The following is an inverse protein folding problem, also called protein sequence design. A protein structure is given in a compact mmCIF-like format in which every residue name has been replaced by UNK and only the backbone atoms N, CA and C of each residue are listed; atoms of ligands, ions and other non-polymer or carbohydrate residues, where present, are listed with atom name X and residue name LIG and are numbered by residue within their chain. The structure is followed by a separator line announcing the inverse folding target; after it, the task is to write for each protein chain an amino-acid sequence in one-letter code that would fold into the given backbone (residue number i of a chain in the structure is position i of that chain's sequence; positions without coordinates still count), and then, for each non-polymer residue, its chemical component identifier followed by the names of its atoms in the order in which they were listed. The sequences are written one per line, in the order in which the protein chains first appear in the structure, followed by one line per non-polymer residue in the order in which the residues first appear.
data_IF_994819747323
#
_entry.id   IF_994819747323
#
_cell.length_a   1.000
_cell.length_b   1.000
_cell.length_c   1.000
_cell.angle_alpha   90.00
_cell.angle_beta   90.00
_cell.angle_gamma   90.00
#
_symmetry.space_group_name_H-M   'P 1'
#
loop_
_entity.id
_entity.type
_entity.pdbx_description
1 polymer ?
#
# COMPACT_ATOMS: atom_id res chain seq x y z
N UNK A 1 18.70 -0.11 64.65
CA UNK A 1 17.92 -1.26 63.81
C UNK A 1 16.56 -1.19 63.71
N UNK A 2 15.84 -1.08 64.72
CA UNK A 2 14.17 -0.18 64.77
C UNK A 2 13.73 0.14 63.60
N UNK A 3 14.03 1.36 63.47
CA UNK A 3 14.29 2.56 62.45
C UNK A 3 14.32 2.00 60.95
N UNK A 4 15.34 1.54 60.64
CA UNK A 4 15.99 0.26 59.37
C UNK A 4 14.80 -0.37 58.93
N UNK A 5 14.14 -0.87 59.62
CA UNK A 5 13.18 -2.34 59.58
C UNK A 5 11.95 -1.75 59.17
N UNK A 6 11.89 -0.11 59.72
CA UNK A 6 10.51 0.48 59.10
C UNK A 6 10.35 0.95 58.17
N UNK A 7 11.59 1.41 57.89
CA UNK A 7 11.85 2.17 55.99
C UNK A 7 11.88 0.58 55.19
N UNK A 8 12.68 -0.29 55.45
CA UNK A 8 12.23 -1.34 54.40
C UNK A 8 10.61 -1.90 54.24
N UNK A 9 9.86 -1.80 55.72
CA UNK A 9 8.93 -2.26 55.49
C UNK A 9 7.76 -1.14 54.57
N UNK A 10 7.68 -0.04 54.84
CA UNK A 10 7.39 1.17 54.20
C UNK A 10 7.52 1.31 52.51
N UNK A 11 8.98 1.21 51.83
CA UNK A 11 8.89 0.61 50.43
C UNK A 11 8.42 -0.57 50.00
N UNK A 12 8.29 -1.59 50.57
CA UNK A 12 7.96 -2.65 50.51
C UNK A 12 6.47 -2.73 50.02
N UNK A 13 5.90 -1.68 51.10
CA UNK A 13 4.32 -1.72 50.65
C UNK A 13 3.93 -0.69 49.85
N UNK A 14 4.76 0.49 49.51
CA UNK A 14 4.79 1.52 48.39
C UNK A 14 4.99 0.61 46.85
N UNK A 15 5.68 -0.20 46.98
CA UNK A 15 6.49 -0.82 45.77
C UNK A 15 5.23 -2.07 45.66
N UNK A 16 4.32 -2.72 46.11
CA UNK A 16 3.02 -3.48 46.21
C UNK A 16 2.00 -2.92 45.72
N UNK A 17 2.12 -1.46 45.64
CA UNK A 17 1.02 -0.80 45.58
C UNK A 17 1.19 0.14 44.31
N UNK A 18 1.66 -0.24 43.20
CA UNK A 18 1.99 -0.02 42.02
C UNK A 18 1.29 -0.65 41.21
N UNK A 19 -0.11 -0.41 40.38
CA UNK A 19 -1.35 -0.59 39.37
C UNK A 19 -0.03 -1.38 38.91
N UNK A 20 -0.16 -2.90 38.80
CA UNK A 20 0.31 -4.14 37.85
C UNK A 20 0.14 -2.62 36.11
N UNK A 21 1.21 -2.39 35.73
CA UNK A 21 1.09 -2.22 34.60
C UNK A 21 0.15 -2.85 33.23
N UNK A 22 -1.20 -2.64 33.26
CA UNK A 22 -2.70 -3.00 32.38
C UNK A 22 -1.81 -2.87 31.40
N UNK A 23 -0.74 -3.88 30.66
CA UNK A 23 -0.57 -4.74 29.80
C UNK A 23 -2.00 -4.79 29.04
N UNK A 24 -2.34 -3.34 28.48
CA UNK A 24 -3.95 -4.21 27.58
C UNK A 24 -3.75 -5.46 26.80
N UNK A 25 -3.81 -6.69 27.15
CA UNK A 25 -3.62 -7.87 26.17
C UNK A 25 -4.10 -9.38 26.90
N UNK A 26 -5.08 -9.06 27.52
CA UNK A 26 -5.88 -10.62 28.58
C UNK A 26 -7.37 -9.85 28.55
N UNK A 27 -7.74 -9.53 27.48
CA UNK A 27 -9.00 -8.99 27.88
C UNK A 27 -9.90 -10.33 27.76
N UNK A 28 -9.72 -12.14 27.98
CA UNK A 28 -10.43 -13.15 28.69
C UNK A 28 -11.50 -13.07 27.11
N UNK A 29 -11.07 -12.65 26.25
CA UNK A 29 -12.23 -12.96 25.03
C UNK A 29 -12.50 -14.66 24.44
N UNK A 30 -13.78 -14.94 24.26
CA UNK A 30 -13.40 -16.24 23.61
C UNK A 30 -12.52 -16.65 21.73
N UNK A 31 -12.54 -17.76 21.81
CA UNK A 31 -11.39 -17.75 20.65
C UNK A 31 -11.85 -17.07 19.59
N UNK A 32 -13.05 -16.93 19.11
CA UNK A 32 -13.59 -16.35 18.40
C UNK A 32 -14.08 -14.66 18.36
N UNK A 33 -13.77 -14.21 19.32
CA UNK A 33 -13.79 -12.91 19.73
C UNK A 33 -12.45 -11.88 19.74
N UNK A 34 -12.61 -10.27 19.71
CA UNK A 34 -11.37 -9.50 19.18
C UNK A 34 -11.57 -8.77 20.39
N UNK A 35 -10.41 -8.41 21.13
CA UNK A 35 -10.33 -6.99 21.96
C UNK A 35 -10.51 -5.52 21.32
N UNK A 36 -11.31 -4.77 21.35
CA UNK A 36 -11.43 -3.73 20.57
C UNK A 36 -10.58 -2.82 21.92
N UNK A 37 -10.93 -1.30 21.09
CA UNK A 37 -9.38 -0.45 21.45
C UNK A 37 -10.04 -0.18 23.17
N UNK A 38 -10.97 -0.22 23.57
CA UNK A 38 -11.60 0.32 24.53
C UNK A 38 -12.12 -1.21 25.70
N UNK A 39 -11.63 -2.48 25.40
CA UNK A 39 -11.81 -3.80 26.79
C UNK A 39 -12.67 -4.51 26.13
N UNK A 40 -13.30 -4.44 25.34
CA UNK A 40 -14.93 -5.15 24.61
C UNK A 40 -14.26 -6.75 23.77
N UNK A 41 -14.98 -6.93 23.83
CA UNK A 41 -15.18 -8.69 23.04
C UNK A 41 -16.01 -8.03 21.90
N UNK A 42 -15.77 -8.50 20.52
CA UNK A 42 -16.42 -8.69 19.41
C UNK A 42 -15.83 -8.10 17.95
N UNK A 43 -16.21 -8.10 17.04
CA UNK A 43 -15.99 -7.90 15.54
C UNK A 43 -14.80 -6.69 15.62
N UNK A 44 -13.65 -5.94 15.66
CA UNK A 44 -12.93 -5.17 15.88
C UNK A 44 -11.93 -5.11 16.70
N UNK A 45 -10.78 -4.69 16.43
CA UNK A 45 -9.31 -4.94 17.43
C UNK A 45 -8.19 -3.94 17.09
N UNK A 46 -7.63 -3.73 18.13
CA UNK A 46 -6.18 -3.26 18.23
C UNK A 46 -4.99 -3.98 18.31
N UNK A 47 -5.25 -5.54 18.98
CA UNK A 47 -4.00 -6.49 18.34
C UNK A 47 -4.38 -7.65 18.93
N UNK A 48 -3.84 -9.01 17.96
CA UNK A 48 -4.68 -10.09 17.71
C UNK A 48 -4.70 -10.28 16.07
N UNK A 49 -4.95 -11.93 16.00
CA UNK A 49 -5.93 -12.10 14.64
C UNK A 49 -6.69 -11.73 14.75
N UNK A 50 -7.11 -10.42 13.94
CA UNK A 50 -8.67 -10.06 14.15
C UNK A 50 -9.25 -9.81 13.37
N UNK A 51 -9.00 -10.72 11.94
CA UNK A 51 -9.28 -11.03 11.06
C UNK A 51 -9.08 -12.81 10.86
N UNK A 52 -9.68 -13.67 10.46
CA UNK A 52 -9.34 -15.10 9.41
C UNK A 52 -8.14 -14.17 8.47
N UNK A 53 -6.98 -15.01 8.69
CA UNK A 53 -6.56 -14.48 7.16
C UNK A 53 -7.41 -14.75 6.14
N UNK A 54 -7.07 -13.64 5.57
CA UNK A 54 -8.03 -13.85 4.30
C UNK A 54 -7.50 -15.05 3.64
N UNK A 55 -8.67 -15.45 3.38
CA UNK A 55 -8.45 -17.24 2.81
C UNK A 55 -7.83 -17.70 1.49
N UNK A 56 -6.40 -17.86 1.13
CA UNK A 56 -5.76 -17.24 0.16
C UNK A 56 -6.40 -18.81 -0.95
N UNK A 57 -6.93 -18.31 -1.83
CA UNK A 57 -7.45 -19.37 -3.02
C UNK A 57 -6.09 -20.01 -3.37
N UNK A 58 -6.55 -20.77 -4.64
CA UNK A 58 -5.41 -21.40 -5.46
C UNK A 58 -5.45 -20.96 -6.79
N UNK A 59 -5.33 -19.31 -7.19
CA UNK A 59 -5.59 -19.14 -8.27
C UNK A 59 -3.98 -18.51 -8.54
N UNK A 60 -3.64 -18.73 -9.78
CA UNK A 60 -2.45 -17.87 -10.17
C UNK A 60 -3.02 -16.65 -11.38
N UNK A 61 -2.41 -15.71 -10.47
CA UNK A 61 -2.86 -14.73 -11.48
C UNK A 61 -2.18 -14.36 -12.70
N UNK A 62 -0.91 -14.62 -13.13
CA UNK A 62 -0.14 -15.48 -14.00
C UNK A 62 -1.24 -15.92 -15.43
N UNK A 63 -1.97 -17.05 -14.73
CA UNK A 63 -2.37 -17.90 -15.83
C UNK A 63 -4.17 -17.37 -15.95
N UNK A 64 -4.30 -16.51 -14.96
CA UNK A 64 -5.70 -15.46 -15.65
C UNK A 64 -5.16 -14.24 -16.62
N UNK A 65 -4.09 -13.54 -16.30
CA UNK A 65 -3.85 -11.99 -16.78
C UNK A 65 -2.53 -12.97 -18.02
N UNK A 66 -3.11 -13.91 -19.05
CA UNK A 66 -2.52 -14.20 -20.21
C UNK A 66 -1.70 -13.07 -21.14
N UNK A 67 -0.82 -13.66 -22.04
CA UNK A 67 -0.63 -12.82 -23.12
C UNK A 67 -1.86 -12.57 -23.60
N UNK A 68 -2.59 -12.74 -23.77
CA UNK A 68 -3.92 -13.23 -24.85
C UNK A 68 -4.96 -11.98 -24.19
N UNK A 69 -5.04 -11.99 -22.49
CA UNK A 69 -5.66 -11.05 -21.81
C UNK A 69 -4.92 -9.55 -21.82
N UNK A 70 -4.14 -9.39 -22.08
CA UNK A 70 -3.12 -8.31 -21.45
C UNK A 70 -3.27 -7.65 -22.89
N UNK A 71 -2.86 -8.29 -24.24
CA UNK A 71 -3.12 -7.98 -25.47
C UNK A 71 -4.41 -7.58 -26.04
N UNK A 72 -5.48 -8.17 -25.38
CA UNK A 72 -6.67 -7.70 -25.87
C UNK A 72 -7.24 -6.38 -25.24
N UNK A 73 -6.73 -6.23 -24.04
CA UNK A 73 -6.55 -4.80 -24.11
C UNK A 73 -6.04 -3.69 -24.55
N UNK A 74 -4.81 -4.17 -24.35
CA UNK A 74 -3.60 -3.61 -24.94
C UNK A 74 -3.71 -2.85 -26.77
N UNK A 75 -4.09 -3.93 -27.17
CA UNK A 75 -4.50 -4.28 -28.62
C UNK A 75 -5.84 -3.19 -28.79
N UNK A 76 -6.37 -2.50 -28.26
CA UNK A 76 -7.53 -1.84 -28.18
C UNK A 76 -7.37 -0.05 -28.47
N UNK A 77 -5.86 -0.14 -27.98
CA UNK A 77 -5.53 1.36 -28.26
C UNK A 77 -4.89 1.58 -29.51
N UNK A 78 -4.79 2.74 -29.85
CA UNK A 78 -4.28 2.85 -31.26
C UNK A 78 -3.02 2.91 -31.99
N UNK A 79 -2.65 2.20 -32.98
CA UNK A 79 -0.75 1.85 -33.03
C UNK A 79 -0.05 3.23 -32.83
N UNK A 80 -0.22 4.16 -32.64
CA UNK A 80 0.54 5.52 -31.97
C UNK A 80 0.29 5.63 -31.03
N UNK A 81 0.04 4.86 -30.56
CA UNK A 81 -0.01 5.16 -28.95
C UNK A 81 1.02 4.66 -28.03
N UNK A 82 2.01 5.44 -27.89
CA UNK A 82 3.30 5.67 -26.84
C UNK A 82 3.32 4.14 -26.02
N UNK A 83 2.47 4.10 -24.95
CA UNK A 83 2.34 3.13 -24.49
C UNK A 83 2.64 1.92 -24.60
N UNK A 84 2.05 1.23 -25.90
CA UNK A 84 1.74 0.46 -26.54
C UNK A 84 3.58 -0.49 -26.65
N UNK A 85 4.39 0.39 -26.24
CA UNK A 85 5.73 0.30 -25.99
C UNK A 85 6.55 -0.06 -25.31
N UNK A 86 5.50 0.33 -23.92
CA UNK A 86 6.03 0.41 -22.15
C UNK A 86 5.63 -0.38 -21.15
N UNK A 87 4.14 -0.24 -21.36
CA UNK A 87 3.41 -1.46 -21.14
C UNK A 87 3.69 -2.66 -21.55
N UNK A 88 4.38 -3.68 -20.58
CA UNK A 88 3.80 -5.44 -20.76
C UNK A 88 3.80 -6.12 -20.19
N UNK A 89 2.78 -7.14 -20.21
CA UNK A 89 2.67 -8.33 -19.00
C UNK A 89 3.59 -8.61 -17.97
N UNK A 90 4.78 -8.92 -18.90
CA UNK A 90 6.05 -9.12 -18.36
C UNK A 90 6.21 -8.14 -17.08
N UNK A 91 6.14 -6.88 -17.39
CA UNK A 91 6.25 -5.55 -16.44
C UNK A 91 4.92 -5.61 -15.08
N UNK A 92 4.25 -6.05 -15.55
CA UNK A 92 2.63 -6.07 -14.53
C UNK A 92 3.51 -7.32 -14.01
N UNK A 93 3.44 -8.66 -14.31
CA UNK A 93 4.52 -9.74 -13.18
C UNK A 93 5.15 -9.38 -12.53
N UNK A 94 6.33 -8.95 -13.28
CA UNK A 94 7.61 -8.46 -12.11
C UNK A 94 6.96 -7.55 -10.63
N UNK A 95 6.04 -6.32 -11.00
CA UNK A 95 5.45 -5.86 -10.22
C UNK A 95 4.20 -6.71 -9.13
N UNK A 96 3.89 -7.74 -9.65
CA UNK A 96 3.06 -8.81 -8.79
C UNK A 96 3.59 -9.64 -8.04
N UNK A 97 5.46 -9.63 -8.19
CA UNK A 97 6.53 -10.05 -6.98
C UNK A 97 5.83 -9.60 -5.49
N UNK A 98 6.10 -7.89 -5.77
CA UNK A 98 5.62 -6.96 -4.57
C UNK A 98 4.34 -6.87 -3.77
N UNK A 99 3.56 -7.55 -4.56
CA UNK A 99 1.86 -7.64 -3.95
C UNK A 99 1.45 -8.99 -3.72
N UNK A 100 2.13 -10.36 -3.03
CA UNK A 100 1.51 -11.54 -3.52
C UNK A 100 0.23 -11.75 -2.86
N UNK A 101 -0.56 -11.18 -2.33
CA UNK A 101 -1.79 -11.27 -2.11
C UNK A 101 -2.96 -10.87 -2.77
N UNK A 102 -2.49 -9.87 -4.05
CA UNK A 102 -3.30 -9.67 -5.46
C UNK A 102 -3.22 -10.20 -5.95
N UNK A 103 -5.04 -10.82 -6.04
CA UNK A 103 -5.96 -11.47 -6.85
C UNK A 103 -5.73 -13.00 -6.23
N UNK A 104 -5.32 -13.00 -5.04
CA UNK A 104 -5.13 -14.36 -4.54
C UNK A 104 -6.13 -14.28 -3.20
N UNK A 105 -7.35 -13.48 -3.08
CA UNK A 105 -7.99 -13.44 -1.74
C UNK A 105 -9.33 -13.68 -2.16
N UNK A 106 -9.43 -14.64 -0.90
CA UNK A 106 -11.27 -14.71 -1.27
C UNK A 106 -11.28 -16.30 -1.91
N UNK A 107 -12.66 -16.14 -2.61
CA UNK A 107 -13.05 -17.19 -3.55
C UNK A 107 -11.99 -16.68 -4.58
N UNK A 108 -12.35 -17.68 -5.91
CA UNK A 108 -11.40 -17.80 -7.15
C UNK A 108 -12.64 -16.68 -7.93
N UNK A 109 -13.80 -16.56 -7.84
CA UNK A 109 -14.86 -15.19 -8.05
C UNK A 109 -14.24 -13.95 -7.67
N UNK A 110 -13.83 -13.76 -6.68
CA UNK A 110 -13.19 -12.03 -5.71
C UNK A 110 -12.03 -11.99 -6.64
N UNK A 111 -10.97 -13.32 -6.75
CA UNK A 111 -9.93 -13.34 -7.27
C UNK A 111 -9.77 -12.94 -8.78
N UNK A 112 -11.04 -13.35 -9.63
CA UNK A 112 -11.17 -12.64 -11.09
C UNK A 112 -11.64 -11.68 -10.80
N UNK A 113 -12.67 -11.34 -9.91
CA UNK A 113 -13.36 -9.78 -9.89
C UNK A 113 -12.23 -8.31 -9.83
N UNK A 114 -11.32 -8.93 -8.50
CA UNK A 114 -10.16 -8.20 -8.37
C UNK A 114 -9.22 -7.51 -9.59
N UNK A 115 -8.69 -8.82 -10.23
CA UNK A 115 -8.08 -8.58 -11.08
C UNK A 115 -9.06 -7.72 -12.63
N UNK A 116 -9.98 -8.09 -12.83
CA UNK A 116 -10.58 -7.58 -13.78
C UNK A 116 -11.04 -5.93 -13.45
N UNK A 117 -11.08 -5.79 -12.22
CA UNK A 117 -11.84 -4.27 -11.69
C UNK A 117 -10.48 -3.81 -11.65
N UNK A 118 -8.86 -4.04 -11.30
CA UNK A 118 -7.61 -3.62 -11.78
C UNK A 118 -7.51 -3.11 -12.80
N UNK A 119 -7.60 -3.86 -13.98
CA UNK A 119 -7.48 -3.58 -15.15
C UNK A 119 -8.45 -2.83 -15.95
N UNK A 120 -9.66 -2.74 -15.59
CA UNK A 120 -10.89 -1.61 -16.02
C UNK A 120 -10.69 -0.95 -15.54
N UNK A 121 -9.69 -0.17 -14.15
CA UNK A 121 -9.40 0.88 -13.88
C UNK A 121 -8.24 1.48 -14.27
N UNK A 122 -7.25 0.80 -14.71
CA UNK A 122 -6.09 1.22 -15.71
C UNK A 122 -6.61 1.26 -17.06
N UNK A 123 -7.41 0.66 -17.69
CA UNK A 123 -7.53 0.86 -18.95
C UNK A 123 -8.35 2.22 -19.00
N UNK A 124 -9.51 2.55 -17.75
CA UNK A 124 -9.85 4.20 -17.90
C UNK A 124 -9.05 5.16 -17.89
N UNK A 125 -7.99 4.72 -16.93
CA UNK A 125 -6.89 6.04 -17.06
C UNK A 125 -6.20 6.42 -17.67
N UNK A 126 -5.67 5.46 -18.26
CA UNK A 126 -4.76 4.79 -19.64
C UNK A 126 -4.75 5.05 -20.94
N UNK A 127 -6.30 5.46 -21.16
CA UNK A 127 -6.88 4.50 -22.39
C UNK A 127 -6.43 3.24 -22.98
N UNK A 128 -7.11 2.52 -22.77
CA UNK A 128 -6.25 1.19 -22.85
C UNK A 128 -5.01 1.30 -23.34
N UNK A 129 -3.72 1.53 -21.81
CA UNK A 129 -3.01 1.54 -21.88
C UNK A 129 -1.84 2.29 -23.29
N UNK A 130 -2.96 3.25 -23.58
CA UNK A 130 -2.46 4.17 -24.23
C UNK A 130 -0.95 5.51 -23.64
N UNK A 131 -1.89 5.87 -22.72
CA UNK A 131 -0.83 6.93 -22.05
C UNK A 131 -0.31 6.69 -21.10
N UNK A 132 0.98 7.15 -20.81
CA UNK A 132 2.10 6.94 -19.44
C UNK A 132 2.17 8.24 -18.59
N UNK A 133 2.22 9.23 -19.23
CA UNK A 133 1.75 10.53 -18.48
C UNK A 133 0.23 11.19 -18.77
N UNK A 134 0.19 12.12 -18.07
CA UNK A 134 -0.88 12.82 -18.21
C UNK A 134 -0.78 13.32 -19.10
N UNK A 135 -2.17 13.97 -19.89
CA UNK A 135 -2.36 14.90 -21.55
C UNK A 135 -1.53 16.29 -20.76
N UNK A 136 -0.62 16.70 -21.52
CA UNK A 136 -0.14 18.06 -20.76
C UNK A 136 0.31 18.15 -19.34
N UNK A 137 0.35 16.84 -18.53
CA UNK A 137 1.25 16.96 -17.09
C UNK A 137 1.67 17.98 -17.15
N UNK A 138 2.80 18.03 -17.77
CA UNK A 138 4.01 18.62 -17.46
C UNK A 138 3.50 20.22 -17.08
N UNK A 139 2.46 21.13 -17.40
CA UNK A 139 1.84 22.28 -17.63
C UNK A 139 0.94 22.52 -15.92
N UNK A 140 1.05 21.41 -15.12
CA UNK A 140 0.29 21.09 -13.39
C UNK A 140 1.47 20.42 -12.94
N UNK A 141 1.76 21.19 -11.88
CA UNK A 141 3.04 20.73 -10.71
C UNK A 141 1.97 20.13 -9.98
N UNK A 142 0.88 19.91 -9.64
CA UNK A 142 0.39 19.09 -8.22
C UNK A 142 0.72 19.05 -7.60
N UNK A 143 1.12 19.86 -6.55
CA UNK A 143 1.88 20.43 -5.59
C UNK A 143 1.10 20.90 -4.46
N UNK A 144 0.98 19.75 -3.58
CA UNK A 144 -0.02 20.21 -2.04
C UNK A 144 0.88 21.38 -1.34
N UNK A 145 1.18 22.28 -0.91
CA UNK A 145 2.82 22.97 -0.40
C UNK A 145 1.97 22.52 1.36
N UNK A 146 0.83 22.50 1.56
CA UNK A 146 0.07 22.57 3.07
C UNK A 146 0.74 21.21 3.54
N UNK A 147 0.89 19.74 2.52
CA UNK A 147 1.24 18.64 3.31
C UNK A 147 2.80 18.22 3.36
N UNK A 148 3.37 18.92 4.72
CA UNK A 148 4.49 18.89 4.94
C UNK A 148 5.28 17.31 5.42
N UNK A 149 4.72 16.85 5.61
CA UNK A 149 5.17 15.51 5.27
C UNK A 149 5.84 14.77 4.56
N UNK A 150 5.11 15.34 3.24
CA UNK A 150 5.57 14.97 1.86
C UNK A 150 6.01 16.60 0.91
N UNK A 151 6.76 16.83 1.87
CA UNK A 151 7.26 18.25 0.88
C UNK A 151 7.52 18.38 -0.31
N UNK A 152 6.71 19.11 -1.66
CA UNK A 152 7.46 19.09 -2.62
C UNK A 152 8.30 19.77 -3.23
N UNK A 153 8.90 19.04 -4.00
CA UNK A 153 10.08 19.42 -4.77
C UNK A 153 10.15 20.71 -5.94
N UNK A 154 10.19 21.93 -6.10
CA UNK A 154 9.95 23.06 -6.72
C UNK A 154 10.21 22.43 -8.13
N UNK A 155 11.57 21.47 -8.70
CA UNK A 155 11.81 21.35 -9.86
C UNK A 155 11.30 20.28 -10.54
N UNK A 156 10.18 19.91 -9.96
CA UNK A 156 9.20 18.61 -10.28
C UNK A 156 7.72 18.40 -10.22
N UNK A 157 7.21 17.93 -11.10
CA UNK A 157 5.51 18.25 -11.05
C UNK A 157 4.95 16.67 -11.07
N UNK A 158 4.12 16.71 -10.17
CA UNK A 158 3.81 15.53 -9.62
C UNK A 158 1.60 14.72 -10.41
N UNK A 159 2.48 15.69 -11.75
CA UNK A 159 0.79 14.64 -12.80
C UNK A 159 1.00 13.44 -13.06
N UNK A 160 -0.12 13.12 -13.55
CA UNK A 160 -0.39 11.39 -13.26
C UNK A 160 0.26 10.87 -14.21
N UNK A 161 1.07 9.41 -13.77
CA UNK A 161 1.90 8.79 -14.24
C UNK A 161 1.43 7.41 -13.82
N UNK A 162 1.91 6.57 -15.04
CA UNK A 162 1.56 5.16 -15.28
C UNK A 162 -0.21 4.54 -14.91
N UNK A 163 0.30 3.17 -14.52
CA UNK A 163 -1.35 2.77 -15.25
C UNK A 163 -2.61 3.00 -13.71
N UNK A 164 -2.14 3.44 -12.62
CA UNK A 164 -3.32 4.48 -12.13
C UNK A 164 -3.38 5.64 -12.32
N UNK A 165 -2.26 6.55 -13.18
CA UNK A 165 -2.13 7.99 -12.85
C UNK A 165 -1.75 8.10 -11.94
N UNK A 166 -0.84 7.74 -11.04
CA UNK A 166 -0.33 8.54 -9.41
C UNK A 166 -0.07 9.95 -9.51
N UNK A 167 -0.90 10.94 -8.74
CA UNK A 167 -0.86 11.85 -8.80
C UNK A 167 -0.50 12.67 -7.91
N UNK A 168 -0.34 13.70 -7.27
CA UNK A 168 0.29 14.66 -6.57
C UNK A 168 1.27 13.78 -5.35
N UNK A 169 1.98 15.29 -5.15
CA UNK A 169 3.36 14.64 -3.85
C UNK A 169 2.63 13.69 -2.40
N UNK A 170 1.48 13.83 -2.06
CA UNK A 170 1.08 13.25 -1.15
C UNK A 170 0.79 11.86 -0.90
N UNK A 171 0.87 11.67 -2.67
CA UNK A 171 0.31 9.98 -3.14
C UNK A 171 2.00 9.55 -3.55
N UNK A 172 2.88 10.31 -4.14
CA UNK A 172 4.06 9.68 -4.55
C UNK A 172 5.01 9.63 -3.49
N UNK A 173 5.13 10.41 -2.93
CA UNK A 173 6.02 10.38 -1.36
C UNK A 173 5.63 8.46 -0.57
N UNK A 174 4.42 8.47 -0.67
CA UNK A 174 4.36 6.81 0.58
C UNK A 174 4.56 6.01 -0.89
N UNK A 175 4.40 6.22 -2.15
CA UNK A 175 4.81 4.92 -3.17
C UNK A 175 5.98 5.08 -3.28
N UNK A 176 6.57 5.67 -2.99
CA UNK A 176 8.03 5.76 -3.22
C UNK A 176 8.48 4.85 -2.05
N UNK A 177 8.08 5.27 -1.12
CA UNK A 177 8.86 4.46 0.36
C UNK A 177 8.23 3.18 0.14
N UNK A 178 7.11 2.78 -0.43
CA UNK A 178 6.54 1.47 -0.32
C UNK A 178 7.42 0.94 -1.12
N UNK A 179 7.82 0.87 -2.66
CA UNK A 179 8.26 0.24 -3.43
C UNK A 179 9.55 0.98 -4.00
N UNK A 180 10.21 1.04 -3.00
CA UNK A 180 11.82 1.22 -2.84
C UNK A 180 12.13 2.18 -3.76
N UNK A 181 11.43 3.44 -4.25
CA UNK A 181 12.02 4.55 -4.93
C UNK A 181 12.20 6.09 -4.30
N UNK A 182 13.17 6.99 -4.57
CA UNK A 182 12.53 8.45 -4.13
C UNK A 182 10.90 9.22 -5.08
N UNK A 183 9.97 9.23 -4.65
CA UNK A 183 9.19 9.55 -4.91
C UNK A 183 8.83 11.00 -5.19
N UNK A 184 9.61 11.80 -3.97
CA UNK A 184 9.96 13.14 -4.46
C UNK A 184 11.25 13.73 -4.01
N UNK A 185 11.93 13.39 -5.48
CA UNK A 185 13.42 12.95 -5.83
C UNK A 185 13.88 14.91 -5.72
N UNK A 186 15.14 14.83 -5.45
CA UNK A 186 15.82 16.20 -4.90
C UNK A 186 16.31 16.41 -6.54
N UNK A 187 16.52 17.94 -7.00
CA UNK A 187 17.38 18.05 -8.03
C UNK A 187 18.66 17.39 -8.30
N UNK A 188 19.11 16.97 -7.22
CA UNK A 188 20.57 16.22 -7.16
C UNK A 188 20.19 14.59 -7.67
N UNK A 189 18.94 14.32 -7.45
CA UNK A 189 18.69 12.68 -7.60
C UNK A 189 18.54 12.16 -9.15
N UNK A 190 18.38 12.66 -10.12
CA UNK A 190 17.78 12.56 -11.32
C UNK A 190 18.66 10.99 -11.75
N UNK A 191 19.52 10.43 -11.08
CA UNK A 191 19.84 8.88 -11.61
C UNK A 191 19.97 7.52 -10.59
N UNK A 192 18.22 8.04 -9.70
CA UNK A 192 18.25 6.81 -8.97
C UNK A 192 16.78 6.45 -9.16
N UNK A 193 16.12 6.29 -10.08
CA UNK A 193 14.49 6.42 -10.33
C UNK A 193 14.13 5.07 -11.05
N UNK A 194 13.68 4.25 -10.30
CA UNK A 194 13.31 2.79 -10.65
C UNK A 194 12.72 2.81 -12.50
N UNK A 195 11.89 1.57 -12.37
CA UNK A 195 11.89 1.68 -13.84
C UNK A 195 10.53 2.68 -14.08
N UNK A 196 9.90 2.58 -13.09
CA UNK A 196 8.41 3.44 -12.81
C UNK A 196 8.70 4.92 -13.77
N UNK A 197 9.83 5.54 -13.63
CA UNK A 197 10.10 6.47 -14.69
C UNK A 197 11.16 6.49 -15.48
N UNK A 198 11.73 5.46 -15.85
CA UNK A 198 12.54 5.16 -16.94
C UNK A 198 12.45 4.56 -17.96
N UNK A 199 11.05 4.02 -18.48
CA UNK A 199 10.65 3.41 -19.82
C UNK A 199 9.78 3.98 -20.11
#
# INVERSE_FOLDING_TARGET
MRNILLTIALVGFLAAALPSRVAAQDCGCSSDECCSQWGYCGTGCRSGQCYAAPTTDTVSVPDIVTDDFFNGIIGQADDSCVGKSFYSRQAFLDALESYPLFGTTGSVDNSKREIAAFFAHVTHETGHFCYIEEIDGASNNYCDETVTQYPCNPDKGYYGRGPIQLSWNFNYGPAGESIGFDGLPSAADRKASPEIERR
#
